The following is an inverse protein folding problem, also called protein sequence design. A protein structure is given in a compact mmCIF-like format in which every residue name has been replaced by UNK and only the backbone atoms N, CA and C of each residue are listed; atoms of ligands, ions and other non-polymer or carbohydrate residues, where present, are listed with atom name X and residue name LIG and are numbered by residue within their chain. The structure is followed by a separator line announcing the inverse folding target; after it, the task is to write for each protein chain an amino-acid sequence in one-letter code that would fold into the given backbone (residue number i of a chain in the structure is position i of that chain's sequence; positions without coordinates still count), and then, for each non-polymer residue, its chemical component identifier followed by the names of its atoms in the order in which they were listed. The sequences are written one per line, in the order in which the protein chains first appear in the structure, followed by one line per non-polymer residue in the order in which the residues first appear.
data_IF_086407527418
#
_entry.id   IF_086407527418
#
_cell.length_a   1.000
_cell.length_b   1.000
_cell.length_c   1.000
_cell.angle_alpha   90.00
_cell.angle_beta   90.00
_cell.angle_gamma   90.00
#
_symmetry.space_group_name_H-M   'P 1'
#
loop_
_entity.id
_entity.type
_entity.pdbx_description
1 polymer ?
#
# COMPACT_ATOMS: atom_id res chain seq x y z
N UNK A 1 -3.58 -2.12 -12.12
CA UNK A 1 -2.41 -0.93 -12.27
C UNK A 1 -1.45 -1.29 -13.02
N UNK A 2 -0.46 -2.66 -12.45
CA UNK A 2 0.44 -3.14 -13.32
C UNK A 2 0.45 -4.80 -13.28
N UNK A 3 1.28 -5.03 -14.06
CA UNK A 3 1.13 -6.72 -14.04
C UNK A 3 1.48 -7.39 -12.69
N UNK A 4 2.79 -6.94 -11.79
CA UNK A 4 2.79 -7.60 -10.42
C UNK A 4 1.19 -7.66 -9.81
N UNK A 5 0.80 -6.16 -9.37
CA UNK A 5 -0.77 -6.54 -8.76
C UNK A 5 -2.06 -7.12 -9.18
N UNK A 6 -1.59 -7.68 -11.38
CA UNK A 6 -2.57 -8.54 -11.49
C UNK A 6 -2.68 -9.74 -11.05
N UNK A 7 -1.45 -10.00 -11.01
CA UNK A 7 -0.84 -11.49 -10.78
C UNK A 7 -1.06 -12.17 -9.72
N UNK A 8 -1.03 -11.03 -8.40
CA UNK A 8 -1.20 -10.91 -7.39
C UNK A 8 -3.08 -11.18 -7.00
N UNK A 9 -3.52 -10.49 -7.46
CA UNK A 9 -5.00 -10.61 -7.46
C UNK A 9 -6.10 -11.88 -8.35
N UNK A 10 -5.15 -12.36 -9.32
CA UNK A 10 -5.85 -13.50 -9.63
C UNK A 10 -5.46 -14.22 -8.87
N UNK A 11 -4.22 -14.81 -8.25
CA UNK A 11 -3.53 -15.41 -6.66
C UNK A 11 -4.88 -15.44 -5.81
N UNK A 12 -5.13 -14.47 -5.60
CA UNK A 12 -5.57 -14.10 -4.16
C UNK A 12 -7.55 -14.50 -4.73
N UNK A 13 -7.80 -14.62 -6.16
CA UNK A 13 -9.18 -15.34 -6.81
C UNK A 13 -9.49 -16.40 -6.69
N UNK A 14 -8.12 -17.09 -6.92
CA UNK A 14 -8.13 -18.71 -7.31
C UNK A 14 -8.43 -19.23 -5.75
N UNK A 15 -7.82 -18.41 -4.94
CA UNK A 15 -7.97 -19.29 -3.80
C UNK A 15 -9.18 -18.20 -2.75
N UNK A 16 -10.26 -17.32 -2.74
CA UNK A 16 -11.25 -17.09 -2.04
C UNK A 16 -12.45 -16.82 -3.09
N UNK A 17 -12.24 -17.01 -3.92
CA UNK A 17 -13.32 -17.11 -5.13
C UNK A 17 -14.09 -15.77 -5.38
N UNK A 18 -12.97 -14.86 -5.22
CA UNK A 18 -13.56 -13.23 -5.25
C UNK A 18 -12.50 -12.13 -5.68
N UNK A 19 -12.34 -11.36 -6.19
CA UNK A 19 -11.28 -10.35 -6.36
C UNK A 19 -10.99 -9.62 -5.09
N UNK A 20 -9.66 -9.08 -4.76
CA UNK A 20 -9.17 -8.45 -3.74
C UNK A 20 -9.92 -6.96 -3.88
N UNK A 21 -9.99 -6.42 -2.87
CA UNK A 21 -10.25 -4.55 -2.42
C UNK A 21 -8.85 -4.12 -1.91
N UNK A 22 -8.64 -2.52 -1.97
CA UNK A 22 -7.38 -2.23 -1.30
C UNK A 22 -7.34 -2.45 0.04
N UNK A 23 -8.63 -3.39 0.64
CA UNK A 23 -7.81 -3.17 2.43
C UNK A 23 -7.03 -4.52 1.96
N UNK A 24 -7.64 -5.67 1.38
CA UNK A 24 -6.55 -7.29 1.08
C UNK A 24 -4.98 -6.79 1.08
N UNK A 25 -5.35 -5.83 0.14
CA UNK A 25 -4.00 -5.93 -0.23
C UNK A 25 -2.87 -4.53 0.41
N UNK A 26 -3.44 -3.75 1.12
CA UNK A 26 -2.89 -3.00 2.33
C UNK A 26 -2.28 -3.95 3.34
N UNK A 27 -3.47 -4.89 4.11
CA UNK A 27 -3.04 -5.97 4.78
C UNK A 27 -1.91 -6.91 4.47
N UNK A 28 -1.81 -7.23 3.25
CA UNK A 28 -0.98 -7.88 2.71
C UNK A 28 0.64 -7.58 2.63
N UNK A 29 0.50 -6.18 2.19
CA UNK A 29 1.62 -5.32 2.01
C UNK A 29 2.70 -5.11 3.32
N UNK A 30 1.50 -4.58 4.36
CA UNK A 30 2.07 -4.21 5.83
C UNK A 30 2.89 -5.54 6.26
N UNK A 31 1.92 -6.79 6.42
CA UNK A 31 2.40 -7.97 7.13
C UNK A 31 3.96 -8.57 6.37
N UNK A 32 3.56 -8.05 4.54
CA UNK A 32 4.84 -8.79 4.13
C UNK A 32 6.31 -7.75 4.83
N UNK A 33 6.30 -6.78 4.81
CA UNK A 33 6.99 -5.48 5.36
C UNK A 33 7.29 -5.68 6.57
N UNK A 34 6.18 -5.85 7.50
CA UNK A 34 7.01 -6.02 9.28
C UNK A 34 7.79 -7.61 8.82
N UNK A 35 7.27 -8.58 8.53
CA UNK A 35 8.12 -10.08 8.44
C UNK A 35 9.20 -10.04 7.57
N UNK A 36 9.39 -9.12 6.30
CA UNK A 36 10.91 -8.42 5.80
C UNK A 36 11.59 -8.17 6.79
N UNK A 37 11.28 -7.13 7.81
CA UNK A 37 11.91 -6.18 8.17
C UNK A 37 12.79 -7.18 9.13
N UNK A 38 11.77 -8.21 10.35
CA UNK A 38 12.03 -9.53 10.92
C UNK A 38 13.18 -10.19 10.38
N UNK A 39 12.95 -10.50 9.27
CA UNK A 39 14.20 -11.85 8.56
C UNK A 39 15.36 -10.48 8.35
N UNK A 40 15.75 -9.43 8.37
CA UNK A 40 16.49 -8.62 7.88
C UNK A 40 17.38 -8.00 8.64
N UNK A 41 16.83 -8.40 10.30
CA UNK A 41 17.49 -7.94 11.25
C UNK A 41 17.50 -9.40 12.77
N UNK A 42 16.65 -9.69 12.48
CA UNK A 42 17.03 -11.54 13.16
C UNK A 42 16.55 -11.51 14.31
N UNK A 43 16.09 -10.29 14.43
CA UNK A 43 15.06 -10.26 16.27
C UNK A 43 13.08 -9.80 15.64
N UNK A 44 12.91 -10.24 16.67
CA UNK A 44 11.39 -9.26 16.67
C UNK A 44 11.35 -8.25 18.01
N UNK A 45 12.76 -7.80 18.28
CA UNK A 45 12.33 -6.20 19.11
C UNK A 45 11.69 -5.70 18.36
N UNK A 46 10.88 -4.88 19.48
CA UNK A 46 9.88 -4.24 18.70
C UNK A 46 10.39 -2.80 17.90
N UNK A 47 11.66 -2.22 18.95
CA UNK A 47 12.16 -0.78 18.52
C UNK A 47 12.81 -0.79 16.85
N UNK A 48 13.94 -2.45 17.28
CA UNK A 48 15.11 -2.69 15.72
C UNK A 48 14.09 -2.99 14.58
N UNK A 49 12.48 -3.40 15.02
CA UNK A 49 11.56 -3.73 14.14
C UNK A 49 11.23 -2.72 12.95
N UNK A 50 10.83 -1.56 13.95
CA UNK A 50 10.22 -0.32 13.66
C UNK A 50 10.96 0.29 12.89
N UNK A 51 12.66 0.41 13.46
CA UNK A 51 13.48 1.13 12.94
C UNK A 51 13.43 1.00 11.35
N UNK A 52 13.67 -0.69 11.19
CA UNK A 52 14.04 -1.33 9.44
C UNK A 52 13.23 -1.74 8.92
N UNK A 53 11.80 -1.11 9.58
CA UNK A 53 10.87 -0.76 8.42
C UNK A 53 10.69 0.51 8.33
N UNK A 54 10.94 1.47 8.84
CA UNK A 54 11.02 2.95 8.44
C UNK A 54 12.07 3.52 8.08
N UNK A 55 13.04 2.28 7.98
CA UNK A 55 14.48 3.11 6.78
C UNK A 55 14.31 2.00 5.47
N UNK A 56 13.29 1.15 5.35
CA UNK A 56 13.33 0.13 4.19
C UNK A 56 11.80 0.75 3.25
N UNK A 57 12.56 1.47 2.26
CA UNK A 57 11.30 1.91 1.17
C UNK A 57 10.20 0.38 0.94
N UNK A 58 9.29 0.70 0.41
CA UNK A 58 8.13 -0.27 0.10
C UNK A 58 7.88 0.08 -1.25
N UNK A 59 8.20 -1.38 -1.89
CA UNK A 59 8.43 -1.60 -3.47
C UNK A 59 7.51 -3.08 -3.62
N UNK A 60 6.36 -3.03 -3.26
CA UNK A 60 5.46 -4.39 -3.83
C UNK A 60 4.04 -4.39 -4.64
N UNK A 61 3.30 -5.41 -4.71
CA UNK A 61 1.92 -4.93 -4.90
C UNK A 61 1.29 -3.89 -4.91
N UNK A 62 1.18 -3.11 -3.83
CA UNK A 62 0.71 -2.08 -3.25
C UNK A 62 1.14 -0.92 -3.72
N UNK A 63 2.18 -0.23 -3.59
CA UNK A 63 3.23 0.76 -3.27
C UNK A 63 4.44 0.61 -4.01
N UNK A 64 4.57 2.08 -4.90
CA UNK A 64 5.81 1.65 -5.07
C UNK A 64 6.72 3.12 -5.09
N UNK A 65 7.78 3.01 -4.14
CA UNK A 65 8.70 4.02 -3.42
C UNK A 65 7.66 4.53 -2.16
N UNK A 66 7.12 3.70 -2.09
CA UNK A 66 6.12 3.90 -0.50
C UNK A 66 7.37 4.21 0.80
N UNK A 67 7.24 4.76 1.79
CA UNK A 67 7.89 4.97 2.90
C UNK A 67 6.87 5.03 4.25
N UNK A 68 7.65 4.43 5.01
CA UNK A 68 6.87 5.28 6.49
C UNK A 68 7.63 5.85 7.41
N UNK A 69 6.73 7.08 7.63
CA UNK A 69 6.89 8.63 7.64
C UNK A 69 7.40 8.41 9.32
N UNK A 70 7.32 9.94 9.84
CA UNK A 70 8.15 9.72 11.86
C UNK A 70 6.57 9.25 12.34
N UNK A 71 5.45 10.33 11.94
CA UNK A 71 4.18 9.78 12.71
C UNK A 71 3.40 8.39 12.22
N UNK A 72 4.25 7.54 11.53
CA UNK A 72 4.24 6.03 11.48
C UNK A 72 3.09 6.47 10.28
N UNK A 73 2.70 7.00 9.55
CA UNK A 73 1.91 6.75 8.24
C UNK A 73 2.84 6.76 6.79
N UNK A 74 2.44 5.59 6.40
CA UNK A 74 3.12 5.20 4.96
C UNK A 74 2.38 5.96 4.06
N UNK A 75 3.59 6.35 3.15
CA UNK A 75 3.00 7.90 2.43
C UNK A 75 3.48 6.67 0.76
N UNK A 76 2.41 6.95 0.14
CA UNK A 76 2.74 6.44 -1.29
C UNK A 76 1.79 7.44 -1.93
N UNK A 77 1.76 6.68 -3.64
CA UNK A 77 0.87 7.42 -4.42
C UNK A 77 -0.68 7.07 -4.70
N UNK A 78 -1.51 7.63 -4.48
CA UNK A 78 -2.50 7.22 -4.61
C UNK A 78 -3.61 7.50 -5.85
N UNK A 79 -4.65 6.96 -6.18
CA UNK A 79 -5.30 6.86 -7.61
C UNK A 79 -6.50 7.17 -7.71
N UNK A 80 -6.79 8.20 -8.48
CA UNK A 80 -7.99 9.10 -8.51
C UNK A 80 -9.00 8.03 -9.76
N UNK A 81 -9.82 7.41 -9.84
CA UNK A 81 -10.27 6.38 -10.29
C UNK A 81 -12.05 6.92 -10.53
N UNK A 82 -12.25 6.20 -12.18
CA UNK A 82 -13.30 6.64 -11.91
C UNK A 82 -14.40 4.94 -12.62
N UNK A 83 -15.74 5.24 -12.18
CA UNK A 83 -16.59 3.78 -12.67
C UNK A 83 -16.93 3.64 -13.98
N UNK A 84 -16.76 2.05 -14.47
CA UNK A 84 -16.47 2.40 -15.92
C UNK A 84 -18.48 1.84 -15.64
N UNK A 85 -18.68 2.63 -16.76
CA UNK A 85 -20.32 1.82 -17.46
C UNK A 85 -20.14 0.10 -17.76
N UNK A 86 -21.42 -0.03 -17.81
CA UNK A 86 -21.52 -1.31 -17.94
C UNK A 86 -20.68 -1.80 -19.28
N UNK A 87 -20.56 -1.01 -20.43
CA UNK A 87 -20.41 -1.07 -22.09
C UNK A 87 -19.05 -0.91 -22.17
N UNK A 88 -18.10 -0.71 -20.69
CA UNK A 88 -16.42 -0.51 -20.99
C UNK A 88 -16.16 -1.05 -20.07
N UNK A 89 -16.89 -2.14 -19.22
CA UNK A 89 -16.50 -2.94 -18.34
C UNK A 89 -16.02 -4.25 -19.05
N UNK A 90 -14.73 -5.30 -19.26
CA UNK A 90 -14.91 -6.49 -19.58
C UNK A 90 -15.21 -7.53 -19.38
N UNK A 91 -15.31 -7.52 -17.75
CA UNK A 91 -15.79 -8.20 -17.04
C UNK A 91 -16.78 -8.14 -15.66
N UNK A 92 -17.12 -8.54 -15.13
CA UNK A 92 -18.21 -8.19 -13.91
C UNK A 92 -16.87 -7.57 -12.72
N UNK A 93 -15.71 -7.82 -12.96
CA UNK A 93 -14.55 -7.45 -12.21
C UNK A 93 -13.89 -6.49 -12.31
N UNK A 94 -14.18 -6.09 -13.56
CA UNK A 94 -13.34 -4.49 -14.41
C UNK A 94 -14.08 -3.54 -14.12
N UNK A 95 -14.33 -2.98 -12.85
CA UNK A 95 -15.33 -1.74 -12.66
C UNK A 95 -14.54 -0.58 -12.48
N UNK A 96 -13.38 -0.14 -12.54
CA UNK A 96 -12.46 1.25 -12.45
C UNK A 96 -11.82 1.39 -13.80
N UNK A 97 -11.80 2.60 -14.24
CA UNK A 97 -10.04 3.59 -15.06
C UNK A 97 -9.69 4.44 -14.15
N UNK A 98 -8.10 4.27 -13.90
CA UNK A 98 -7.68 5.14 -13.65
C UNK A 98 -7.32 6.33 -14.12
N UNK A 99 -8.10 7.49 -13.39
CA UNK A 99 -8.13 8.75 -14.17
C UNK A 99 -6.40 9.74 -14.16
N UNK A 100 -6.33 9.57 -12.48
CA UNK A 100 -5.00 10.48 -12.41
C UNK A 100 -4.41 9.73 -11.26
N UNK A 101 -2.85 9.84 -11.36
CA UNK A 101 -2.03 9.33 -9.95
C UNK A 101 -2.04 10.88 -9.45
N UNK A 102 -1.98 10.62 -8.02
CA UNK A 102 -1.86 11.47 -7.13
C UNK A 102 -0.40 11.34 -6.65
N UNK A 103 0.49 12.15 -6.73
CA UNK A 103 1.96 11.79 -6.20
C UNK A 103 1.78 12.03 -4.45
N UNK A 104 2.75 11.12 -4.09
CA UNK A 104 2.70 10.90 -2.31
C UNK A 104 2.92 12.32 -1.94
N UNK A 105 3.15 13.26 -1.98
CA UNK A 105 3.58 14.61 -1.76
C UNK A 105 1.91 15.14 -1.74
N UNK A 106 1.40 15.11 -2.14
CA UNK A 106 -0.08 15.85 -2.64
C UNK A 106 -1.28 15.15 -1.93
N UNK A 107 -0.75 13.59 -1.84
CA UNK A 107 -2.13 12.42 -1.57
C UNK A 107 -2.43 12.52 0.47
N UNK A 108 -1.30 13.02 0.66
CA UNK A 108 -1.04 13.13 2.89
C UNK A 108 -1.03 14.41 3.05
N UNK A 109 -1.68 14.94 4.32
CA UNK A 109 -1.46 16.26 4.77
C UNK A 109 0.23 16.23 5.02
N UNK A 110 0.33 17.57 4.96
CA UNK A 110 2.00 17.46 5.52
C UNK A 110 2.46 17.23 6.76
N UNK A 111 3.76 16.76 6.91
CA UNK A 111 3.91 16.26 8.31
C UNK A 111 4.09 17.47 9.68
N UNK A 112 4.34 18.70 9.18
CA UNK A 112 4.11 20.27 9.52
C UNK A 112 2.90 20.09 10.37
N UNK A 113 2.01 19.38 9.60
CA UNK A 113 -0.03 19.46 9.91
C UNK A 113 0.07 18.27 11.39
N UNK A 114 1.35 17.30 11.59
CA UNK A 114 0.58 16.04 12.28
C UNK A 114 0.72 16.93 13.64
N UNK A 115 -1.16 16.06 14.36
CA UNK A 115 -0.89 16.11 16.02
C UNK A 115 -0.34 14.91 16.43
N UNK A 116 0.52 14.13 15.80
CA UNK A 116 0.92 12.91 16.34
C UNK A 116 2.36 13.64 17.73
N UNK A 117 1.59 13.03 18.69
CA UNK A 117 3.20 13.30 19.94
C UNK A 117 4.09 13.00 20.03
N UNK A 118 3.93 11.99 18.95
CA UNK A 118 6.21 11.47 18.06
C UNK A 118 6.88 12.42 17.61
N UNK A 119 5.91 13.64 16.53
CA UNK A 119 6.68 14.61 15.98
C UNK A 119 6.61 16.40 16.89
N UNK A 120 5.70 16.21 17.21
CA UNK A 120 5.17 17.52 17.77
C UNK A 120 5.44 17.81 19.29
N UNK A 121 6.20 16.26 20.22
CA UNK A 121 6.87 16.49 21.40
C UNK A 121 7.98 17.30 21.39
#
# INVERSE_FOLDING_TARGET
LNEETRAWAERFRERTGSMPTMVHAGIYSSTRHYLEAIAAVGTDDTQTVRQQMADTPINDIFAKNGYIREDGRMVHDMYLVEVKTPEESADADDLFRVVRTIPAEEAFRPLSESVCPLVTG
#
